data_IF_160777481465
#
_entry.id   IF_160777481465
#
_cell.length_a   1.000
_cell.length_b   1.000
_cell.length_c   1.000
_cell.angle_alpha   90.00
_cell.angle_beta   90.00
_cell.angle_gamma   90.00
#
_symmetry.space_group_name_H-M   'P 1'
#
loop_
_entity.id
_entity.type
_entity.pdbx_description
1 polymer ?
#
# COMPACT_ATOMS: atom_id res chain seq x y z
N UNK A 1 -15.83 1.43 -5.94
CA UNK A 1 -15.67 -0.25 -4.71
C UNK A 1 -14.01 -0.65 -5.07
N UNK A 2 -14.07 -1.18 -6.33
CA UNK A 2 -12.94 -2.01 -6.59
C UNK A 2 -11.51 -1.19 -6.61
N UNK A 3 -11.78 0.01 -6.97
CA UNK A 3 -10.79 1.08 -7.44
C UNK A 3 -10.05 1.85 -5.44
N UNK A 4 -10.75 1.55 -4.67
CA UNK A 4 -10.72 1.96 -3.02
C UNK A 4 -10.00 0.22 -2.37
N UNK A 5 -10.19 -0.44 -3.08
CA UNK A 5 -9.83 -1.46 -2.81
C UNK A 5 -7.92 -1.90 -2.95
N UNK A 6 -7.93 -1.24 -4.14
CA UNK A 6 -6.42 -1.81 -5.24
C UNK A 6 -5.57 -0.51 -4.60
N UNK A 7 -6.35 0.77 -3.92
CA UNK A 7 -5.75 1.68 -2.66
C UNK A 7 -5.45 1.03 -1.51
N UNK A 8 -5.58 -0.40 -1.24
CA UNK A 8 -5.75 -0.77 0.16
C UNK A 8 -6.34 -0.87 0.73
N UNK A 9 -7.14 0.34 0.74
CA UNK A 9 -9.02 0.24 1.81
C UNK A 9 -9.51 -0.89 1.49
N UNK A 10 -10.34 -1.62 3.00
CA UNK A 10 -11.35 -2.23 2.54
C UNK A 10 -12.98 -1.46 2.71
N UNK A 11 -13.37 -1.45 2.15
CA UNK A 11 -14.31 -0.91 1.85
C UNK A 11 -15.67 -1.53 1.57
N UNK A 12 -16.71 -1.23 2.69
CA UNK A 12 -17.69 -1.96 3.15
C UNK A 12 -18.89 -1.03 2.24
N UNK A 13 -20.25 -1.73 1.94
CA UNK A 13 -20.79 -1.60 1.14
C UNK A 13 -21.87 -0.22 1.34
N UNK A 14 -21.62 0.61 3.21
CA UNK A 14 -22.33 1.28 3.47
C UNK A 14 -20.99 2.61 3.23
N UNK A 15 -20.10 2.32 3.16
CA UNK A 15 -18.96 3.04 2.42
C UNK A 15 -19.53 4.32 1.62
N UNK A 16 -19.74 2.99 0.46
CA UNK A 16 -19.82 3.52 -0.84
C UNK A 16 -21.12 3.87 -1.12
N UNK A 17 -22.21 3.65 -0.35
CA UNK A 17 -23.49 4.01 -0.43
C UNK A 17 -23.20 5.73 0.87
N UNK A 18 -23.01 5.68 1.61
CA UNK A 18 -22.34 7.20 1.81
C UNK A 18 -21.88 8.40 0.79
N UNK A 19 -20.68 7.88 0.20
CA UNK A 19 -20.07 8.25 -0.66
C UNK A 19 -21.18 8.88 -1.76
N UNK A 20 -21.90 8.12 -2.25
CA UNK A 20 -23.31 8.28 -3.02
C UNK A 20 -23.68 9.22 -2.39
N UNK A 21 -24.22 9.09 -1.61
CA UNK A 21 -25.38 9.94 -0.82
C UNK A 21 -24.52 11.32 -0.50
N UNK A 22 -23.13 11.69 -0.23
CA UNK A 22 -22.95 12.83 0.15
C UNK A 22 -22.54 13.78 -1.45
N UNK A 23 -21.69 13.35 -2.28
CA UNK A 23 -21.28 13.40 -3.40
C UNK A 23 -22.23 13.28 -4.88
N UNK A 24 -23.03 12.08 -4.92
CA UNK A 24 -23.98 12.12 -5.98
C UNK A 24 -25.50 12.76 -5.95
N UNK A 25 -25.36 14.14 -5.88
CA UNK A 25 -26.47 15.11 -5.89
C UNK A 25 -27.44 15.00 -7.16
N UNK A 26 -27.62 14.38 -7.99
CA UNK A 26 -28.92 13.75 -9.45
C UNK A 26 -28.96 13.09 -9.00
N UNK A 27 -28.65 11.86 -7.94
CA UNK A 27 -29.05 10.08 -8.34
C UNK A 27 -28.67 9.44 -9.02
N UNK A 28 -27.51 9.90 -9.68
CA UNK A 28 -27.23 9.26 -10.77
C UNK A 28 -26.82 7.88 -10.75
N UNK A 29 -26.23 7.56 -9.45
CA UNK A 29 -25.36 6.61 -9.12
C UNK A 29 -23.85 6.44 -9.17
N UNK A 30 -23.83 7.31 -9.90
CA UNK A 30 -22.36 7.74 -10.17
C UNK A 30 -21.40 8.71 -9.17
N UNK A 31 -20.15 8.96 -9.08
CA UNK A 31 -19.31 9.72 -8.76
C UNK A 31 -18.46 10.51 -9.92
N UNK A 32 -18.16 11.47 -10.13
CA UNK A 32 -17.18 11.88 -10.86
C UNK A 32 -15.28 11.43 -10.25
N UNK A 33 -14.49 11.57 -11.22
CA UNK A 33 -12.99 11.19 -10.94
C UNK A 33 -12.74 12.97 -9.34
N UNK A 34 -13.25 13.59 -9.56
CA UNK A 34 -12.84 14.78 -8.67
C UNK A 34 -13.23 14.45 -7.16
N UNK A 35 -14.93 14.07 -7.31
CA UNK A 35 -15.26 13.46 -6.10
C UNK A 35 -14.45 12.14 -5.16
N UNK A 36 -13.94 11.33 -6.46
CA UNK A 36 -13.52 10.24 -6.33
C UNK A 36 -11.64 10.70 -5.29
N UNK A 37 -11.24 11.40 -6.07
CA UNK A 37 -9.72 11.96 -5.56
C UNK A 37 -10.03 12.53 -4.24
N UNK A 38 -10.96 13.97 -3.84
CA UNK A 38 -11.44 14.46 -2.44
C UNK A 38 -11.59 12.92 -1.42
N UNK A 39 -12.22 12.00 -2.28
CA UNK A 39 -12.69 10.86 -0.60
C UNK A 39 -11.00 10.22 -0.29
N UNK A 40 -10.64 9.85 -1.70
CA UNK A 40 -9.89 9.04 -1.43
C UNK A 40 -8.38 9.67 -0.65
N UNK A 41 -8.47 11.36 -0.63
CA UNK A 41 -7.11 11.91 -0.20
C UNK A 41 -7.19 11.88 1.45
N UNK A 42 -8.79 12.23 1.56
CA UNK A 42 -9.22 12.97 3.12
C UNK A 42 -8.84 11.35 3.88
N UNK A 43 -9.03 9.94 2.83
CA UNK A 43 -8.80 8.97 3.85
C UNK A 43 -7.50 8.33 3.92
N UNK A 44 -6.52 8.69 2.74
CA UNK A 44 -5.29 8.71 3.41
C UNK A 44 -4.64 9.46 4.42
N UNK A 45 -5.40 10.49 4.26
CA UNK A 45 -5.05 11.45 4.99
C UNK A 45 -4.98 11.19 7.10
N UNK A 46 -6.63 10.20 7.08
CA UNK A 46 -6.44 9.85 8.13
C UNK A 46 -6.03 8.86 8.54
N UNK A 47 -5.05 8.19 8.00
CA UNK A 47 -4.48 6.75 7.79
C UNK A 47 -2.77 7.16 9.33
N UNK A 48 -2.82 6.76 10.53
CA UNK A 48 -1.57 6.31 11.01
C UNK A 48 -0.56 6.28 10.07
N UNK A 49 0.21 7.06 9.65
CA UNK A 49 2.00 6.99 9.17
C UNK A 49 2.26 5.63 9.37
N UNK A 50 2.55 5.64 10.73
CA UNK A 50 3.14 4.41 11.28
C UNK A 50 2.45 3.12 10.94
N UNK A 51 1.21 2.92 11.31
CA UNK A 51 0.47 1.54 10.50
C UNK A 51 0.41 1.32 9.29
N UNK A 52 0.54 2.58 8.32
CA UNK A 52 0.83 2.45 7.18
C UNK A 52 2.52 1.70 6.80
N UNK A 53 3.45 2.17 7.15
CA UNK A 53 4.92 1.87 7.14
C UNK A 53 4.90 0.27 7.76
N UNK A 54 4.13 0.18 9.11
CA UNK A 54 4.54 -1.11 9.65
C UNK A 54 3.65 -2.30 8.30
N UNK A 55 2.24 -1.88 7.90
CA UNK A 55 1.70 -2.60 7.08
C UNK A 55 2.89 -3.00 5.86
N UNK A 56 3.40 -1.71 5.15
CA UNK A 56 4.19 -2.05 4.13
C UNK A 56 5.35 -3.14 4.43
N UNK A 57 6.04 -2.53 6.08
CA UNK A 57 7.06 -3.55 6.06
C UNK A 57 6.69 -5.05 6.35
N UNK A 58 5.48 -5.26 7.00
CA UNK A 58 5.49 -6.85 6.69
C UNK A 58 4.51 -7.78 5.43
N UNK A 59 4.32 -6.04 4.23
CA UNK A 59 4.83 -7.04 2.74
C UNK A 59 5.80 -7.39 2.40
N UNK A 60 6.78 -6.52 3.11
CA UNK A 60 7.93 -7.10 2.59
C UNK A 60 8.56 -8.69 3.69
N UNK A 61 8.22 -8.82 4.75
CA UNK A 61 8.68 -9.34 5.93
C UNK A 61 7.33 -10.42 5.84
N UNK A 62 7.69 -11.53 5.17
CA UNK A 62 6.65 -12.74 4.68
C UNK A 62 6.83 -14.03 5.83
N UNK A 63 7.53 -14.00 6.30
CA UNK A 63 7.71 -14.63 7.41
C UNK A 63 7.75 -14.18 8.64
N UNK A 64 7.36 -13.10 9.16
CA UNK A 64 7.46 -12.47 10.50
C UNK A 64 8.59 -12.54 11.19
N UNK A 65 9.52 -12.29 10.46
CA UNK A 65 10.96 -12.31 11.15
C UNK A 65 11.50 -10.92 11.74
N UNK A 66 10.21 -9.97 11.55
CA UNK A 66 10.97 -8.69 11.81
C UNK A 66 12.06 -8.04 11.32
N UNK A 67 12.73 -8.77 9.91
CA UNK A 67 13.98 -8.34 9.59
C UNK A 67 13.00 -8.36 8.33
N UNK A 68 13.78 -7.31 7.15
CA UNK A 68 13.61 -7.65 5.41
C UNK A 68 15.23 -8.02 5.07
N UNK A 69 14.94 -9.41 4.83
CA UNK A 69 15.83 -10.61 4.00
C UNK A 69 16.28 -10.04 2.57
N UNK A 70 17.45 -10.11 2.06
CA UNK A 70 17.57 -10.37 0.42
C UNK A 70 16.49 -11.17 0.12
N UNK A 71 15.83 -12.45 0.56
CA UNK A 71 14.75 -13.12 -0.19
C UNK A 71 13.42 -12.48 -0.15
N UNK A 72 13.16 -11.75 1.06
CA UNK A 72 12.03 -10.99 1.05
C UNK A 72 12.52 -10.15 -0.20
N UNK A 73 12.95 -8.97 -0.50
CA UNK A 73 13.17 -7.66 -1.28
C UNK A 73 13.18 -8.90 -2.35
N UNK A 74 13.95 -9.69 -3.26
CA UNK A 74 13.58 -10.81 -4.09
C UNK A 74 12.18 -11.14 -4.49
N UNK A 75 11.88 -11.41 -3.61
CA UNK A 75 10.49 -11.85 -3.65
C UNK A 75 9.39 -10.75 -4.36
N UNK A 76 9.63 -9.30 -3.27
CA UNK A 76 8.79 -8.33 -3.59
C UNK A 76 8.99 -7.65 -5.29
N UNK A 77 10.29 -7.88 -5.55
CA UNK A 77 11.08 -7.30 -6.89
C UNK A 77 10.01 -7.79 -8.05
N UNK A 78 10.31 -9.45 -7.86
CA UNK A 78 9.99 -10.38 -8.82
C UNK A 78 8.39 -9.99 -9.05
N UNK A 79 7.55 -10.06 -8.16
CA UNK A 79 5.75 -9.80 -8.10
C UNK A 79 5.71 -8.16 -8.39
N UNK A 80 6.36 -7.61 -8.29
CA UNK A 80 6.30 -5.96 -8.82
C UNK A 80 7.17 -6.04 -9.99
N UNK A 81 7.62 -7.49 -10.97
CA UNK A 81 7.88 -7.61 -12.25
C UNK A 81 9.38 -6.51 -12.40
N UNK A 82 9.95 -5.90 -11.54
CA UNK A 82 11.43 -5.42 -11.30
C UNK A 82 12.19 -6.34 -11.70
N UNK A 83 13.00 -6.16 -12.81
CA UNK A 83 14.30 -7.05 -13.16
C UNK A 83 15.62 -5.90 -12.63
N UNK A 84 15.92 -6.97 -11.03
CA UNK A 84 16.68 -6.31 -10.27
C UNK A 84 17.55 -7.82 -10.65
N UNK A 85 19.23 -7.18 -10.18
CA UNK A 85 19.98 -8.20 -10.04
C UNK A 85 19.99 -8.46 -8.48
N UNK A 86 20.95 -9.64 -8.29
CA UNK A 86 21.66 -10.10 -6.87
C UNK A 86 22.25 -8.88 -6.08
N UNK A 87 23.17 -7.98 -6.97
CA UNK A 87 24.09 -7.41 -6.54
C UNK A 87 23.24 -5.76 -5.94
N UNK A 88 22.03 -5.65 -6.97
CA UNK A 88 21.21 -4.12 -6.83
C UNK A 88 20.83 -4.67 -5.47
N UNK A 89 20.16 -5.69 -5.26
CA UNK A 89 18.89 -6.14 -3.80
C UNK A 89 20.43 -5.81 -3.14
N UNK A 90 21.36 -6.84 -3.10
CA UNK A 90 22.11 -6.58 -2.00
C UNK A 90 23.26 -5.20 -1.36
N UNK A 91 23.32 -4.52 -2.64
CA UNK A 91 23.19 -3.21 -1.92
C UNK A 91 21.98 -2.07 -1.45
N UNK A 92 20.86 -2.63 -1.87
CA UNK A 92 19.78 -2.07 -0.90
C UNK A 92 19.38 -2.48 0.08
N UNK A 93 20.06 -3.66 0.75
CA UNK A 93 20.52 -4.27 1.90
C UNK A 93 21.66 -3.44 2.93
N UNK A 94 22.49 -3.38 2.36
CA UNK A 94 24.01 -2.97 2.59
C UNK A 94 23.86 -1.27 3.22
N UNK A 95 23.02 -0.29 2.16
CA UNK A 95 22.65 0.78 2.65
C UNK A 95 21.92 1.12 4.36
N UNK A 96 21.08 0.64 4.10
CA UNK A 96 20.52 0.54 5.77
C UNK A 96 20.63 -0.75 6.37
N UNK A 97 21.66 -1.59 6.39
CA UNK A 97 21.85 -2.79 7.33
C UNK A 97 23.37 -1.77 8.37
N UNK A 98 22.97 -1.95 9.46
CA UNK A 98 23.44 -0.76 10.08
C UNK A 98 24.29 -1.33 11.58
N UNK A 99 23.94 -3.18 11.86
CA UNK A 99 24.30 -4.06 12.65
C UNK A 99 25.57 -5.56 11.31
N UNK A 100 25.24 -4.65 10.30
CA UNK A 100 26.12 -5.80 9.95
C UNK A 100 25.41 -7.38 9.59
N UNK A 101 24.85 -7.54 9.95
CA UNK A 101 23.33 -8.59 9.86
C UNK A 101 23.14 -9.55 8.67
N UNK A 102 23.06 -8.70 7.64
CA UNK A 102 22.59 -8.58 6.17
C UNK A 102 21.14 -8.69 6.17
N UNK A 103 20.58 -8.19 7.00
CA UNK A 103 19.08 -7.93 7.27
C UNK A 103 18.17 -6.59 7.34
#
# INVERSE_FOLDING_TARGET
KVAMRALGFDVKKADVLKILKDYDRESTGKITFEDFNEVVTDWILDRDPQEEILKAFKLFDDDDSGKISLRNLRRVARELGENMSDEELRAMIEEFDKDGDGE
#
